data_IF_792858148888
#
_entry.id   IF_792858148888
#
_cell.length_a   1.000
_cell.length_b   1.000
_cell.length_c   1.000
_cell.angle_alpha   90.00
_cell.angle_beta   90.00
_cell.angle_gamma   90.00
#
_symmetry.space_group_name_H-M   'P 1'
#
loop_
_entity.id
_entity.type
_entity.pdbx_description
1 polymer ?
#
# COMPACT_ATOMS: atom_id res chain seq x y z
N UNK A 1 15.85 -3.93 9.19
CA UNK A 1 14.59 -4.67 9.68
C UNK A 1 13.62 -3.66 10.29
N UNK A 2 13.82 -3.15 11.65
CA UNK A 2 12.94 -2.08 12.35
C UNK A 2 12.78 -0.77 11.33
N UNK A 3 13.55 -0.71 10.66
CA UNK A 3 13.37 1.09 9.76
C UNK A 3 12.31 0.81 8.57
N UNK A 4 12.33 -0.52 8.02
CA UNK A 4 11.21 -0.94 7.30
C UNK A 4 10.11 -1.59 7.44
N UNK A 5 9.69 -1.75 9.10
CA UNK A 5 8.39 -1.94 9.36
C UNK A 5 8.10 -0.69 9.85
N UNK A 6 8.86 0.57 10.03
CA UNK A 6 8.43 1.70 10.59
C UNK A 6 8.15 2.16 9.29
N UNK A 7 8.54 2.25 8.31
CA UNK A 7 8.36 2.74 6.82
C UNK A 7 6.53 2.52 6.64
N UNK A 8 6.23 0.61 7.08
CA UNK A 8 5.35 0.28 6.80
C UNK A 8 4.04 0.60 7.42
N UNK A 9 4.78 0.77 8.57
CA UNK A 9 3.70 1.53 9.68
C UNK A 9 3.30 3.22 9.30
N UNK A 10 3.99 3.62 8.80
CA UNK A 10 4.05 4.93 8.07
C UNK A 10 2.65 4.88 6.95
N UNK A 11 3.02 4.06 6.39
CA UNK A 11 2.23 3.78 4.70
C UNK A 11 0.78 3.27 5.78
N UNK A 12 0.51 2.52 6.61
CA UNK A 12 -0.64 2.13 7.03
C UNK A 12 -1.47 3.64 7.74
N UNK A 13 -0.67 4.27 8.33
CA UNK A 13 -1.30 5.86 8.82
C UNK A 13 -1.73 6.25 7.80
N UNK A 14 -1.00 6.75 6.39
CA UNK A 14 -1.29 7.46 5.12
C UNK A 14 -2.77 6.78 4.88
N UNK A 15 -2.92 5.56 4.66
CA UNK A 15 -4.10 4.74 4.07
C UNK A 15 -5.26 5.09 5.27
N UNK A 16 -4.92 5.31 6.32
CA UNK A 16 -6.36 5.72 7.45
C UNK A 16 -6.26 6.97 7.21
N UNK A 17 -5.58 7.78 7.11
CA UNK A 17 -5.94 9.27 7.20
C UNK A 17 -6.59 9.57 5.45
N UNK A 18 -6.24 9.18 4.61
CA UNK A 18 -6.49 9.42 3.23
C UNK A 18 -8.03 9.22 3.33
N UNK A 19 -8.20 7.94 3.75
CA UNK A 19 -9.62 7.23 3.91
C UNK A 19 -10.45 8.29 4.84
N UNK A 20 -10.50 8.80 5.49
CA UNK A 20 -10.71 9.35 6.64
C UNK A 20 -11.04 11.23 5.43
N UNK A 21 -10.00 11.36 5.00
CA UNK A 21 -10.12 12.69 4.60
C UNK A 21 -11.27 12.88 3.01
N UNK A 22 -11.55 11.56 1.94
CA UNK A 22 -12.30 11.13 1.32
C UNK A 22 -13.60 10.72 1.82
N UNK A 23 -13.42 9.75 3.42
CA UNK A 23 -14.91 9.72 3.53
C UNK A 23 -15.65 11.36 4.03
N UNK A 24 -14.85 12.19 4.57
CA UNK A 24 -15.19 13.63 5.10
C UNK A 24 -15.36 14.73 3.65
N UNK A 25 -15.37 14.04 2.79
CA UNK A 25 -15.41 14.86 1.27
C UNK A 25 -14.23 16.77 1.84
N UNK A 26 -12.99 16.20 2.09
CA UNK A 26 -11.78 16.77 2.19
C UNK A 26 -11.02 16.82 1.11
N UNK A 27 -10.39 17.57 0.59
CA UNK A 27 -9.08 17.81 -0.13
C UNK A 27 -8.23 17.10 -0.07
N UNK A 28 -7.91 15.68 -0.73
CA UNK A 28 -6.89 15.01 -0.37
C UNK A 28 -5.64 14.55 -1.62
N UNK A 29 -5.92 15.74 -2.59
CA UNK A 29 -4.94 14.90 -4.09
C UNK A 29 -3.66 15.15 -3.87
N UNK A 30 -3.09 15.84 -3.17
CA UNK A 30 -1.89 15.96 -3.30
C UNK A 30 -1.18 14.81 -1.71
N UNK A 31 -2.23 14.52 -0.99
CA UNK A 31 -1.68 13.28 -0.58
C UNK A 31 -1.67 11.94 -1.25
N UNK A 32 -2.85 11.89 -1.88
CA UNK A 32 -2.72 10.72 -2.60
C UNK A 32 -1.61 10.64 -3.29
N UNK A 33 -1.86 11.74 -4.39
CA UNK A 33 -0.55 11.55 -5.47
C UNK A 33 0.99 10.71 -4.71
N UNK A 34 1.12 12.16 -3.32
CA UNK A 34 2.22 11.62 -2.66
C UNK A 34 2.04 9.95 -2.38
N UNK A 35 1.36 9.47 -1.77
CA UNK A 35 0.69 8.00 -1.49
C UNK A 35 1.50 6.76 -2.23
N UNK A 36 0.31 7.59 -3.71
CA UNK A 36 0.77 6.44 -4.64
C UNK A 36 2.18 6.41 -4.99
N UNK A 37 2.64 6.90 -4.93
CA UNK A 37 4.25 7.15 -5.65
C UNK A 37 5.45 6.59 -4.65
N UNK A 38 4.73 6.38 -3.06
CA UNK A 38 5.19 5.63 -2.04
C UNK A 38 4.78 4.35 -2.13
N UNK A 39 3.55 4.07 -2.74
CA UNK A 39 3.25 2.50 -3.11
C UNK A 39 4.05 1.86 -4.15
N UNK A 40 4.29 2.64 -4.99
CA UNK A 40 5.26 2.04 -6.31
C UNK A 40 6.54 1.82 -5.96
N UNK A 41 6.84 3.00 -5.22
CA UNK A 41 8.46 2.19 -4.52
C UNK A 41 8.57 1.40 -3.18
N UNK A 42 7.27 1.13 -2.80
CA UNK A 42 7.34 -0.06 -1.84
C UNK A 42 7.18 -1.42 -2.40
N UNK A 43 6.59 -1.29 -3.27
CA UNK A 43 6.34 -2.86 -4.79
C UNK A 43 8.06 -2.62 -4.71
N UNK A 44 8.70 -2.33 -4.99
CA UNK A 44 10.17 -2.10 -5.73
C UNK A 44 10.83 -2.92 -4.64
N UNK A 45 10.61 -2.49 -3.21
CA UNK A 45 11.71 -2.42 -2.25
C UNK A 45 11.03 -4.39 -1.56
N UNK A 46 8.99 -4.77 -1.91
CA UNK A 46 9.37 -5.88 -1.32
C UNK A 46 9.87 -7.15 -2.39
N UNK A 47 9.62 -6.72 -4.21
CA UNK A 47 9.79 -7.71 -5.01
C UNK A 47 11.48 -7.77 -4.59
N UNK A 48 12.41 -7.05 -3.99
CA UNK A 48 13.69 -7.41 -3.23
C UNK A 48 14.05 -7.94 -1.91
N UNK A 49 13.10 -7.79 -1.20
CA UNK A 49 12.67 -8.29 0.20
C UNK A 49 12.68 -9.86 -0.48
N UNK A 50 11.65 -10.38 -1.42
CA UNK A 50 10.53 -11.74 -1.29
C UNK A 50 11.84 -12.34 -2.47
N UNK A 51 12.87 -11.97 -3.27
CA UNK A 51 13.80 -12.26 -3.82
C UNK A 51 14.79 -12.64 -3.08
N UNK A 52 15.06 -12.55 -1.82
CA UNK A 52 16.06 -13.22 -0.98
C UNK A 52 15.23 -14.73 -0.41
N UNK A 53 16.61 -15.72 0.20
CA UNK A 53 16.26 -17.30 -0.05
C UNK A 53 15.35 -17.34 1.25
N UNK A 54 15.23 -16.33 2.33
CA UNK A 54 14.46 -16.52 3.29
C UNK A 54 12.89 -15.86 3.18
N UNK A 55 12.78 -15.08 2.10
CA UNK A 55 11.36 -14.76 1.88
C UNK A 55 11.15 -15.41 0.64
N UNK A 56 11.33 -16.70 -0.63
CA UNK A 56 11.72 -16.63 -1.28
C UNK A 56 10.47 -17.57 -1.93
N UNK A 57 9.66 -18.13 -1.43
CA UNK A 57 8.47 -18.66 -0.92
C UNK A 57 7.42 -17.66 -1.42
N UNK A 58 7.33 -16.23 -1.12
CA UNK A 58 5.98 -15.25 -1.20
C UNK A 58 6.36 -14.32 -2.68
N UNK A 59 7.18 -15.02 -3.46
CA UNK A 59 7.10 -14.58 -4.90
C UNK A 59 5.97 -14.55 -5.38
N UNK A 60 4.92 -14.90 -5.02
CA UNK A 60 3.75 -15.33 -5.52
C UNK A 60 2.92 -14.30 -5.33
N UNK A 61 2.97 -13.84 -4.27
CA UNK A 61 2.44 -12.31 -4.05
C UNK A 61 2.89 -11.02 -4.66
N UNK A 62 3.71 -11.33 -5.48
CA UNK A 62 4.58 -9.74 -6.19
C UNK A 62 3.22 -9.15 -7.08
N UNK A 63 2.47 -10.64 -7.49
CA UNK A 63 1.41 -10.02 -8.88
C UNK A 63 0.61 -9.36 -8.16
N UNK A 64 0.07 -9.82 -7.22
CA UNK A 64 -1.09 -9.39 -6.34
C UNK A 64 -0.53 -7.51 -5.72
N UNK A 65 0.58 -7.57 -5.06
CA UNK A 65 1.49 -6.41 -4.87
C UNK A 65 0.85 -5.02 -6.18
N UNK A 66 1.69 -5.71 -7.45
CA UNK A 66 1.39 -4.65 -8.48
C UNK A 66 0.00 -4.59 -9.08
N UNK A 67 -0.59 -5.65 -8.64
CA UNK A 67 -2.32 -5.32 -9.10
C UNK A 67 -2.97 -4.20 -8.50
N UNK A 68 -2.70 -4.33 -6.86
CA UNK A 68 -3.26 -3.25 -6.06
C UNK A 68 -2.78 -1.99 -6.41
N UNK A 69 -1.62 -2.01 -6.90
CA UNK A 69 -0.33 -0.16 -7.05
C UNK A 69 -1.48 -0.13 -8.48
N UNK A 70 -1.63 -0.84 -9.60
CA UNK A 70 -2.57 -0.35 -10.46
C UNK A 70 -3.73 -0.06 -10.44
N UNK A 71 -4.84 -0.35 -9.31
CA UNK A 71 -5.69 -0.53 -9.08
C UNK A 71 -6.15 1.11 -8.64
N UNK A 72 -4.65 1.27 -7.34
CA UNK A 72 -4.71 2.44 -6.74
C UNK A 72 -4.68 3.63 -7.65
N UNK A 73 -3.66 3.54 -8.63
CA UNK A 73 -3.56 4.30 -9.49
C UNK A 73 -4.32 4.93 -10.73
N UNK A 74 -5.42 3.75 -11.00
CA UNK A 74 -6.36 3.50 -11.93
C UNK A 74 -7.93 5.06 -10.77
N UNK A 75 -7.85 4.20 -9.88
CA UNK A 75 -8.34 4.95 -8.77
C UNK A 75 -8.60 6.26 -8.96
N UNK A 76 -6.97 6.59 -8.65
CA UNK A 76 -6.61 8.37 -8.07
C UNK A 76 -6.87 9.01 -9.49
N UNK A 77 -7.37 8.26 -10.90
CA UNK A 77 -7.63 9.02 -12.16
C UNK A 77 -9.27 9.48 -12.26
N UNK A 78 -9.98 8.57 -11.54
CA UNK A 78 -11.09 7.77 -11.70
C UNK A 78 -11.69 9.02 -10.73
N UNK A 79 -13.04 9.25 -10.85
CA UNK A 79 -14.42 10.04 -9.99
C UNK A 79 -14.83 8.90 -8.92
N UNK A 80 -14.30 7.82 -9.07
CA UNK A 80 -15.31 6.58 -7.75
C UNK A 80 -14.48 6.74 -6.51
N UNK A 81 -14.49 7.65 -5.75
CA UNK A 81 -14.18 7.76 -4.12
C UNK A 81 -14.52 6.93 -3.41
N UNK A 82 -15.00 6.47 -3.57
CA UNK A 82 -15.84 4.91 -2.73
C UNK A 82 -15.14 3.70 -3.05
N UNK A 83 -14.61 3.65 -4.54
CA UNK A 83 -13.61 2.54 -4.93
C UNK A 83 -12.21 2.93 -4.28
N UNK A 84 -11.88 3.86 -4.72
CA UNK A 84 -10.87 4.64 -4.21
C UNK A 84 -10.24 4.21 -2.29
N UNK A 85 -11.04 4.58 -1.67
CA UNK A 85 -11.46 4.04 -0.12
C UNK A 85 -11.57 2.38 -0.03
N UNK A 86 -12.29 1.88 -0.68
CA UNK A 86 -11.90 0.06 -0.80
C UNK A 86 -10.63 -0.42 -0.98
N UNK A 87 -10.03 0.30 -2.16
CA UNK A 87 -8.51 -0.06 -2.64
C UNK A 87 -7.73 -0.31 -0.86
N UNK A 88 -7.65 1.12 -1.22
CA UNK A 88 -6.92 2.03 0.31
C UNK A 88 -6.92 1.06 1.27
N UNK A 89 -8.10 0.63 1.86
CA UNK A 89 -8.73 0.76 2.98
C UNK A 89 -8.41 -1.06 3.11
N UNK A 90 -9.13 -1.83 2.14
CA UNK A 90 -8.78 -3.08 2.22
C UNK A 90 -8.63 -3.84 1.52
N UNK A 91 -7.26 -3.27 0.68
CA UNK A 91 -6.81 -4.23 -0.46
C UNK A 91 -5.12 -3.96 0.01
N UNK A 92 -4.70 -2.48 0.08
CA UNK A 92 -3.47 -2.33 0.22
C UNK A 92 -3.45 -2.35 1.64
N UNK A 93 -3.73 -1.65 2.97
CA UNK A 93 -3.38 -1.50 4.59
C UNK A 93 -3.60 -3.03 4.77
N UNK A 94 -4.68 -4.11 4.20
CA UNK A 94 -4.05 -5.42 5.08
C UNK A 94 -2.96 -5.90 4.34
N UNK A 95 -2.95 -6.29 3.16
CA UNK A 95 -1.76 -6.86 2.35
C UNK A 95 -0.10 -6.01 3.18
N UNK A 96 -0.26 -4.92 3.63
CA UNK A 96 0.90 -4.04 4.79
C UNK A 96 1.06 -4.74 5.84
N UNK A 97 0.22 -4.87 6.49
CA UNK A 97 -0.05 -5.63 8.08
C UNK A 97 0.59 -6.49 7.55
N UNK A 98 -0.20 -7.90 6.63
CA UNK A 98 0.16 -9.09 6.54
C UNK A 98 1.99 -9.14 6.16
N UNK A 99 2.60 -8.29 5.68
CA UNK A 99 3.99 -8.13 5.47
C UNK A 99 4.41 -7.76 7.14
N UNK A 100 4.30 -6.53 8.17
CA UNK A 100 4.56 -6.80 8.98
C UNK A 100 4.68 -8.10 9.73
N UNK A 101 3.75 -8.64 9.99
CA UNK A 101 3.43 -10.21 10.11
C UNK A 101 4.49 -10.90 10.21
N UNK A 102 4.74 -11.25 8.99
CA UNK A 102 5.88 -12.03 7.71
C UNK A 102 7.48 -11.69 8.43
N UNK A 103 7.42 -10.15 9.00
CA UNK A 103 8.74 -9.29 9.13
C UNK A 103 8.91 -9.89 10.63
N UNK A 104 7.92 -9.84 11.30
CA UNK A 104 8.13 -9.70 13.48
C UNK A 104 8.22 -11.69 13.50
N UNK A 105 8.20 -12.22 12.42
CA UNK A 105 7.81 -13.92 12.77
C UNK A 105 9.58 -14.64 12.33
#
# INVERSE_FOLDING_TARGET
MKEFIDYINSLIADCEEISMLILSNEDCSEKLSTFCSQMLNFVSQIYELYSTPEYSGRNEDIQNWILQVQRLTEACSGNDLLYLVDIIDYEIKNNLTEVIHILED
#
